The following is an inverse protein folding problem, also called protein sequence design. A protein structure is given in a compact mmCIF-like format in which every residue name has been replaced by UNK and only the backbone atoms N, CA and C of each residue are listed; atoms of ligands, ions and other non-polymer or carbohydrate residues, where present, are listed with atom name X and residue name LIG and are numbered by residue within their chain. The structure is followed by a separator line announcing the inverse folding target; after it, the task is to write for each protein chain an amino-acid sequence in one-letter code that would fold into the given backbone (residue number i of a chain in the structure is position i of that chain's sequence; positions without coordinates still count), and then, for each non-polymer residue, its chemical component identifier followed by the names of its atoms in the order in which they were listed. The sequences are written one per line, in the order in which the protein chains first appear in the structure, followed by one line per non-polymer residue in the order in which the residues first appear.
data_IF_197965617785
#
_entry.id   IF_197965617785
#
_cell.length_a   1.000
_cell.length_b   1.000
_cell.length_c   1.000
_cell.angle_alpha   90.00
_cell.angle_beta   90.00
_cell.angle_gamma   90.00
#
_symmetry.space_group_name_H-M   'P 1'
#
loop_
_entity.id
_entity.type
_entity.pdbx_description
1 polymer ?
#
# COMPACT_ATOMS: atom_id res chain seq x y z
N UNK A 1 3.17 39.02 30.96
CA UNK A 1 2.36 38.62 30.15
C UNK A 1 2.64 37.34 28.73
N UNK A 2 2.34 36.38 29.01
CA UNK A 2 2.63 35.90 27.27
C UNK A 2 1.75 36.13 26.51
N UNK A 3 2.33 36.24 25.19
CA UNK A 3 0.91 36.35 23.84
C UNK A 3 0.43 35.40 23.02
N UNK A 4 -1.48 35.64 23.16
CA UNK A 4 -2.16 34.82 22.65
C UNK A 4 -1.79 34.45 21.26
N UNK A 5 -1.60 32.92 20.85
CA UNK A 5 -1.31 32.80 19.70
C UNK A 5 -3.14 32.64 19.09
N UNK A 6 -2.82 33.81 17.78
CA UNK A 6 -3.72 33.69 16.79
C UNK A 6 -5.21 32.51 16.56
N UNK A 7 -6.45 32.35 16.99
CA UNK A 7 -7.38 31.43 16.55
C UNK A 7 -7.63 31.25 14.97
N UNK A 8 -7.19 30.57 14.39
CA UNK A 8 -8.07 30.31 12.66
C UNK A 8 -9.37 30.10 12.91
N UNK A 9 -9.86 31.01 12.01
CA UNK A 9 -11.26 30.48 11.65
C UNK A 9 -11.87 29.06 11.33
N UNK A 10 -12.11 28.46 11.60
CA UNK A 10 -12.85 26.79 11.51
C UNK A 10 -13.97 27.24 10.44
N UNK A 11 -13.65 27.20 9.59
CA UNK A 11 -14.55 26.77 7.93
C UNK A 11 -14.89 26.42 7.69
N UNK A 12 -16.63 25.70 8.08
CA UNK A 12 -17.61 24.83 8.04
C UNK A 12 -17.41 23.26 7.21
N UNK A 13 -17.37 22.06 6.99
CA UNK A 13 -17.84 20.78 6.71
C UNK A 13 -18.02 21.40 5.14
N UNK A 14 -17.87 20.38 4.10
CA UNK A 14 -18.92 19.85 3.77
C UNK A 14 -18.74 18.19 2.93
N UNK A 15 -19.61 17.69 3.65
CA UNK A 15 -19.89 16.29 3.39
C UNK A 15 -19.03 15.11 3.98
N UNK A 16 -19.96 14.46 4.84
CA UNK A 16 -19.92 12.88 4.92
C UNK A 16 -18.86 12.59 4.38
N UNK A 17 -17.20 11.77 4.79
CA UNK A 17 -16.63 10.86 4.45
C UNK A 17 -16.76 9.90 5.38
N UNK A 18 -17.89 9.15 5.31
CA UNK A 18 -17.45 7.92 6.02
C UNK A 18 -16.13 6.75 5.84
N UNK A 19 -15.34 6.66 6.79
CA UNK A 19 -14.04 6.42 6.28
C UNK A 19 -12.92 7.09 6.49
N UNK A 20 -11.92 7.16 7.44
CA UNK A 20 -10.97 8.54 7.73
C UNK A 20 -10.07 8.40 6.55
N UNK A 21 -10.33 8.43 5.60
CA UNK A 21 -9.19 8.98 4.29
C UNK A 21 -8.73 9.81 4.70
N UNK A 22 -8.06 10.35 4.70
CA UNK A 22 -7.12 12.00 4.19
C UNK A 22 -7.27 12.13 2.88
N UNK A 23 -7.97 13.25 2.38
CA UNK A 23 -8.32 13.57 0.98
C UNK A 23 -6.46 13.93 0.25
N UNK A 24 -6.40 12.96 -0.74
CA UNK A 24 -5.42 13.15 -1.99
C UNK A 24 -4.66 14.30 -2.48
N UNK A 25 -6.05 15.25 -2.56
CA UNK A 25 -5.74 16.29 -3.03
C UNK A 25 -6.19 17.60 -2.40
N UNK A 26 -5.31 18.60 -2.72
CA UNK A 26 -5.80 19.93 -2.18
C UNK A 26 -6.71 20.65 -3.00
N UNK A 27 -7.74 21.46 -2.31
CA UNK A 27 -8.62 22.38 -2.93
C UNK A 27 -7.96 23.26 -3.27
N UNK A 28 -7.40 24.10 -4.27
CA UNK A 28 -6.77 25.14 -4.48
C UNK A 28 -7.74 26.66 -4.87
N UNK A 29 -7.97 27.54 -4.28
CA UNK A 29 -9.17 28.55 -4.95
C UNK A 29 -8.42 29.12 -6.13
N UNK A 30 -7.54 28.99 -6.84
CA UNK A 30 -7.07 29.39 -7.92
C UNK A 30 -6.75 28.49 -9.03
N UNK A 31 -6.39 27.37 -8.38
CA UNK A 31 -6.13 26.00 -9.31
C UNK A 31 -7.12 25.12 -9.20
N UNK A 32 -8.28 24.94 -8.42
CA UNK A 32 -8.95 23.80 -8.08
C UNK A 32 -8.34 22.18 -7.28
N UNK A 33 -9.12 21.20 -7.78
CA UNK A 33 -7.93 20.14 -7.01
C UNK A 33 -6.64 20.17 -7.75
N UNK A 34 -5.58 19.89 -6.77
CA UNK A 34 -4.37 19.66 -6.98
C UNK A 34 -4.27 18.39 -6.29
N UNK A 35 -3.72 17.26 -6.64
CA UNK A 35 -3.52 15.81 -6.43
C UNK A 35 -2.02 15.85 -5.63
N UNK A 36 -1.46 15.92 -4.25
CA UNK A 36 -0.94 15.47 -3.34
C UNK A 36 -1.20 14.35 -2.47
N UNK A 37 -0.25 13.46 -2.61
CA UNK A 37 -0.55 12.11 -1.85
C UNK A 37 1.04 11.86 -1.32
N UNK A 38 0.75 11.16 -0.17
CA UNK A 38 1.98 10.11 0.05
C UNK A 38 1.73 8.48 -0.16
N UNK A 39 1.91 8.27 -1.63
CA UNK A 39 1.58 7.12 -2.29
C UNK A 39 1.85 5.96 -1.50
N UNK A 40 3.06 5.79 -1.20
CA UNK A 40 3.41 5.02 -0.04
C UNK A 40 3.08 4.32 0.86
N UNK A 41 1.68 5.42 1.27
CA UNK A 41 0.61 5.24 2.60
C UNK A 41 -0.47 4.39 1.92
N UNK A 42 -0.94 4.37 0.63
CA UNK A 42 -1.99 4.25 0.01
C UNK A 42 -1.86 3.12 -0.29
N UNK A 43 -3.26 2.02 -0.50
CA UNK A 43 -3.37 0.96 -0.46
C UNK A 43 -3.35 0.93 -2.55
N UNK A 44 -3.14 -1.16 -2.51
CA UNK A 44 -3.38 -0.47 -4.32
C UNK A 44 -4.57 0.19 -4.69
N UNK A 45 -5.67 -0.51 -3.93
CA UNK A 45 -7.19 -0.16 -4.78
C UNK A 45 -7.64 1.82 -4.55
N UNK A 46 -6.63 2.65 -3.71
CA UNK A 46 -6.60 4.12 -3.62
C UNK A 46 -5.55 4.11 -4.76
N UNK A 47 -4.62 3.30 -4.96
CA UNK A 47 -3.62 4.05 -6.35
C UNK A 47 -4.51 3.77 -7.18
N UNK A 48 -4.65 2.95 -7.51
CA UNK A 48 -5.75 2.58 -8.74
C UNK A 48 -7.14 3.78 -8.97
N UNK A 49 -7.55 4.13 -8.14
CA UNK A 49 -8.62 4.78 -8.05
C UNK A 49 -8.20 6.29 -8.62
N UNK A 50 -7.27 6.71 -7.42
CA UNK A 50 -6.32 8.06 -7.40
C UNK A 50 -6.33 8.36 -8.99
N UNK A 51 -5.68 6.86 -9.69
CA UNK A 51 -5.12 7.18 -11.35
C UNK A 51 -5.88 7.14 -11.73
N UNK A 52 -6.83 6.85 -12.01
CA UNK A 52 -8.35 6.82 -12.47
C UNK A 52 -8.38 8.15 -12.43
N UNK A 53 -8.77 9.03 -11.22
CA UNK A 53 -9.49 10.03 -11.40
C UNK A 53 -7.86 11.41 -12.17
N UNK A 54 -6.52 11.24 -11.61
CA UNK A 54 -5.63 12.09 -12.41
C UNK A 54 -6.16 11.91 -13.42
N UNK A 55 -5.94 10.81 -14.64
CA UNK A 55 -6.49 10.89 -15.72
C UNK A 55 -7.13 11.30 -16.47
N UNK A 56 -8.57 11.47 -15.83
CA UNK A 56 -9.92 11.71 -16.33
C UNK A 56 -9.89 13.53 -15.64
N UNK A 57 -9.05 13.97 -14.63
CA UNK A 57 -8.54 15.21 -14.53
C UNK A 57 -7.79 15.63 -15.70
N UNK A 58 -6.48 14.90 -16.04
CA UNK A 58 -5.26 15.06 -16.90
C UNK A 58 -6.41 15.46 -18.81
N UNK A 59 -7.60 14.36 -19.13
CA UNK A 59 -8.08 14.40 -19.97
C UNK A 59 -8.85 15.80 -20.37
N UNK A 60 -9.23 15.99 -18.92
CA UNK A 60 -10.36 17.41 -19.15
C UNK A 60 -9.29 18.86 -19.47
N UNK A 61 -7.68 18.80 -19.02
CA UNK A 61 -6.84 20.02 -19.20
C UNK A 61 -6.52 19.38 -20.59
N UNK A 62 -6.42 18.96 -21.13
CA UNK A 62 -5.95 18.73 -22.23
C UNK A 62 -6.95 19.24 -23.25
N UNK A 63 -8.35 18.78 -22.96
CA UNK A 63 -9.29 19.13 -23.57
C UNK A 63 -9.37 20.94 -24.14
N UNK A 64 -9.13 21.56 -22.61
CA UNK A 64 -9.28 23.12 -22.08
C UNK A 64 -8.31 23.56 -22.70
N UNK A 65 -7.15 23.01 -22.60
CA UNK A 65 -5.99 23.95 -23.32
C UNK A 65 -6.13 23.65 -25.11
N UNK A 66 -6.75 22.69 -25.50
CA UNK A 66 -6.77 22.80 -27.08
C UNK A 66 -8.01 23.59 -27.60
N UNK A 67 -9.32 24.15 -26.58
CA UNK A 67 -9.96 25.08 -26.96
C UNK A 67 -9.26 26.19 -26.46
N UNK A 68 -8.49 26.67 -25.70
CA UNK A 68 -7.92 27.82 -25.34
C UNK A 68 -7.21 28.30 -27.06
N UNK A 69 -6.24 27.04 -27.23
CA UNK A 69 -5.21 26.87 -28.58
C UNK A 69 -6.14 27.46 -29.82
N UNK A 70 -7.23 27.03 -29.20
CA UNK A 70 -7.98 27.60 -31.11
C UNK A 70 -8.66 28.71 -31.40
N UNK A 71 -8.27 29.92 -29.95
CA UNK A 71 -8.66 31.30 -30.11
C UNK A 71 -8.12 31.77 -30.56
N UNK A 72 -8.00 32.94 -31.51
CA UNK A 72 -6.68 33.95 -32.48
C UNK A 72 -6.72 34.90 -31.44
N UNK A 73 -7.49 35.09 -30.33
CA UNK A 73 -7.10 36.31 -29.35
C UNK A 73 -7.48 35.67 -28.28
N UNK A 74 -6.80 35.77 -27.47
CA UNK A 74 -7.13 35.62 -26.27
C UNK A 74 -7.28 36.78 -25.28
N UNK A 75 -7.90 37.00 -23.90
CA UNK A 75 -7.99 37.82 -23.38
C UNK A 75 -7.39 37.71 -21.98
N UNK A 76 -6.55 38.61 -21.17
CA UNK A 76 -5.56 38.09 -20.03
C UNK A 76 -5.82 37.28 -19.16
N UNK A 77 -7.23 36.73 -19.07
CA UNK A 77 -7.90 36.01 -18.20
C UNK A 77 -7.78 34.89 -18.25
N UNK A 78 -7.66 34.51 -19.66
CA UNK A 78 -7.60 33.50 -20.48
C UNK A 78 -6.00 33.18 -20.79
N UNK A 79 -5.28 34.33 -21.16
CA UNK A 79 -3.74 33.68 -21.17
C UNK A 79 -3.19 32.95 -19.72
N UNK A 80 -4.09 33.60 -18.30
CA UNK A 80 -3.76 33.32 -17.09
C UNK A 80 -4.02 31.79 -16.67
N UNK A 81 -5.32 32.10 -17.28
CA UNK A 81 -6.25 30.21 -17.27
C UNK A 81 -5.12 29.34 -18.22
N UNK A 82 -4.84 29.42 -19.56
CA UNK A 82 -3.68 28.78 -19.96
C UNK A 82 -2.74 28.65 -19.54
N UNK A 83 -1.59 29.48 -18.74
CA UNK A 83 -0.44 29.54 -18.17
C UNK A 83 -0.85 27.87 -16.59
N UNK A 84 -2.09 28.29 -16.00
CA UNK A 84 -2.67 27.88 -14.73
C UNK A 84 -2.91 26.07 -15.30
N UNK A 85 -3.72 26.29 -16.45
CA UNK A 85 -4.04 24.90 -17.25
C UNK A 85 -2.68 24.44 -17.29
N UNK A 86 -1.57 24.80 -18.18
CA UNK A 86 -0.51 24.40 -18.67
C UNK A 86 0.27 23.49 -17.00
N UNK A 87 0.52 24.32 -16.49
CA UNK A 87 0.95 24.00 -14.85
C UNK A 87 0.47 22.80 -14.69
N UNK A 88 -0.82 23.31 -14.47
CA UNK A 88 -1.60 21.63 -13.70
C UNK A 88 -1.98 20.43 -14.41
N UNK A 89 -1.46 20.77 -15.69
CA UNK A 89 -1.31 19.12 -16.51
C UNK A 89 0.06 18.66 -16.49
N UNK A 90 1.28 19.65 -16.25
CA UNK A 90 2.55 19.03 -16.38
C UNK A 90 2.47 18.47 -14.29
N UNK A 91 1.92 19.32 -13.72
CA UNK A 91 2.14 18.53 -12.48
C UNK A 91 1.33 17.22 -12.46
N UNK A 92 -0.36 17.05 -13.33
CA UNK A 92 -1.11 15.99 -13.40
C UNK A 92 -0.16 14.21 -13.82
N UNK A 93 0.51 14.86 -14.87
CA UNK A 93 1.52 14.09 -15.58
C UNK A 93 2.46 13.90 -14.72
N UNK A 94 3.02 14.16 -13.75
CA UNK A 94 4.07 13.78 -13.02
C UNK A 94 3.39 12.96 -11.95
N UNK A 95 2.68 13.35 -11.55
CA UNK A 95 1.76 12.72 -10.64
C UNK A 95 1.29 11.60 -11.15
N UNK A 96 0.87 11.09 -12.34
CA UNK A 96 0.44 9.51 -12.98
C UNK A 96 1.99 8.86 -12.95
N UNK A 97 2.74 9.58 -13.26
CA UNK A 97 4.90 8.85 -13.38
C UNK A 97 4.52 8.64 -12.27
N UNK A 98 4.66 9.54 -11.00
CA UNK A 98 4.82 8.68 -9.72
C UNK A 98 4.15 7.54 -9.27
N UNK A 99 2.70 7.49 -9.52
CA UNK A 99 1.85 6.60 -9.31
C UNK A 99 2.31 5.43 -9.69
N UNK A 100 2.40 5.44 -11.09
CA UNK A 100 2.89 4.00 -12.21
C UNK A 100 4.14 3.49 -10.91
N UNK A 101 5.28 4.25 -10.83
CA UNK A 101 6.23 3.76 -10.14
C UNK A 101 6.04 3.37 -9.03
N UNK A 102 5.34 3.54 -8.35
CA UNK A 102 5.12 3.38 -6.74
C UNK A 102 4.16 1.46 -7.09
N UNK A 103 3.19 1.30 -8.10
CA UNK A 103 2.61 0.49 -8.29
C UNK A 103 3.73 -0.49 -8.65
N UNK A 104 4.81 -0.48 -9.72
CA UNK A 104 6.17 -1.02 -10.22
C UNK A 104 6.39 -1.83 -9.02
N UNK A 105 7.39 -0.41 -8.10
CA UNK A 105 7.83 -0.88 -6.80
C UNK A 105 7.16 -1.85 -6.05
N UNK A 106 5.90 -1.78 -6.08
CA UNK A 106 5.42 -2.71 -5.27
C UNK A 106 4.51 -4.03 -5.83
N UNK A 107 5.25 -4.50 -6.70
CA UNK A 107 4.78 -5.85 -7.76
C UNK A 107 6.35 -6.16 -8.14
N UNK A 108 7.72 -5.58 -7.79
CA UNK A 108 8.71 -6.37 -7.84
C UNK A 108 8.94 -6.31 -6.32
N UNK A 109 8.16 -5.76 -5.24
CA UNK A 109 8.68 -6.04 -3.93
C UNK A 109 8.87 -7.84 -3.65
N UNK A 110 9.61 -8.74 -3.11
CA UNK A 110 10.08 -10.23 -3.43
C UNK A 110 9.62 -10.67 -1.79
N UNK A 111 9.25 -9.60 -0.76
CA UNK A 111 8.35 -9.99 0.59
C UNK A 111 6.76 -10.40 -0.08
N UNK A 112 6.43 -9.22 -1.03
CA UNK A 112 4.99 -9.30 -1.37
C UNK A 112 4.77 -10.90 -2.27
N UNK A 113 5.94 -11.09 -3.50
CA UNK A 113 5.67 -12.28 -3.82
C UNK A 113 5.71 -13.20 -3.43
N UNK A 114 6.53 -13.09 -2.58
CA UNK A 114 7.03 -15.06 -1.81
C UNK A 114 5.38 -14.86 -1.16
N UNK A 115 5.48 -14.17 -0.08
CA UNK A 115 3.92 -14.28 0.68
C UNK A 115 2.88 -14.29 -0.31
N UNK A 116 2.94 -13.74 -1.36
CA UNK A 116 1.36 -14.44 -2.42
C UNK A 116 1.75 -15.52 -2.80
N UNK A 117 3.02 -16.44 -3.18
CA UNK A 117 3.54 -17.76 -3.29
C UNK A 117 3.11 -18.57 -2.72
N UNK A 118 3.14 -18.21 -1.13
CA UNK A 118 2.90 -18.74 -0.09
C UNK A 118 1.71 -18.90 0.50
N UNK A 119 0.60 -18.08 0.15
CA UNK A 119 -0.64 -18.08 0.26
C UNK A 119 -1.35 -19.00 -0.65
N UNK A 120 -0.71 -18.73 -1.94
CA UNK A 120 -1.32 -18.90 -2.83
C UNK A 120 -1.29 -21.18 -3.13
N UNK A 121 -0.39 -21.06 -2.88
CA UNK A 121 0.01 -22.52 -2.05
C UNK A 121 -0.85 -23.25 -1.07
N UNK A 122 -0.59 -22.30 -0.23
CA UNK A 122 -1.43 -23.04 1.09
C UNK A 122 -3.22 -22.81 0.78
N UNK A 123 -3.73 -22.23 -0.45
CA UNK A 123 -5.19 -22.05 -0.71
C UNK A 123 -5.42 -22.82 -1.34
N UNK A 124 -4.35 -23.25 -2.47
CA UNK A 124 -4.63 -24.43 -3.14
C UNK A 124 -4.88 -25.78 -2.58
N UNK A 125 -3.88 -25.98 -1.75
CA UNK A 125 -3.80 -27.06 -0.70
C UNK A 125 -5.39 -27.68 0.10
N UNK A 126 -5.72 -26.30 0.51
CA UNK A 126 -6.84 -26.27 1.44
C UNK A 126 -8.53 -26.69 0.64
N UNK A 127 -8.21 -26.12 -0.78
CA UNK A 127 -9.09 -26.42 -1.67
C UNK A 127 -9.22 -27.61 -2.26
N UNK A 128 -7.68 -28.54 -2.36
CA UNK A 128 -7.72 -29.40 -2.78
C UNK A 128 -8.25 -30.67 -1.43
N UNK A 129 -7.82 -30.64 -0.82
CA UNK A 129 -8.15 -31.12 0.48
C UNK A 129 -10.28 -31.18 0.58
N UNK A 130 -10.98 -30.53 0.03
CA UNK A 130 -11.96 -29.90 0.77
C UNK A 130 -12.61 -30.55 -0.85
N UNK A 131 -11.90 -30.97 -1.87
CA UNK A 131 -12.46 -31.31 -3.02
C UNK A 131 -12.24 -32.72 -3.30
N UNK A 132 -11.51 -33.47 -2.54
CA UNK A 132 -10.74 -35.04 -2.76
C UNK A 132 -11.34 -35.67 -1.70
N UNK A 133 -11.57 -36.89 -1.77
CA UNK A 133 -11.35 -37.64 -0.91
C UNK A 133 -10.11 -37.72 0.22
N UNK A 134 -10.10 -37.67 1.72
CA UNK A 134 -8.56 -37.52 2.60
C UNK A 134 -7.80 -38.50 1.82
N UNK A 135 -8.11 -39.77 2.02
CA UNK A 135 -7.47 -40.37 1.34
C UNK A 135 -6.40 -40.56 0.00
N UNK A 136 -7.04 -39.94 -1.03
CA UNK A 136 -6.71 -39.89 -2.05
C UNK A 136 -5.99 -38.48 -2.37
N UNK A 137 -6.32 -37.65 -1.74
CA UNK A 137 -5.36 -36.16 -1.39
C UNK A 137 -4.40 -36.65 -0.87
N UNK A 138 -4.14 -37.16 0.26
CA UNK A 138 -2.49 -37.67 1.15
C UNK A 138 -2.03 -38.41 0.47
N UNK A 139 -3.14 -39.83 -0.60
CA UNK A 139 -1.82 -40.69 -1.36
C UNK A 139 -0.97 -39.89 -2.44
N UNK A 140 -1.93 -38.74 -3.55
CA UNK A 140 -1.50 -38.10 -4.58
C UNK A 140 -0.23 -36.90 -3.46
N UNK A 141 -0.12 -36.46 -2.70
CA UNK A 141 0.74 -35.38 -2.06
C UNK A 141 2.12 -36.34 -1.54
N UNK A 142 1.61 -37.43 -1.33
CA UNK A 142 2.82 -38.31 -0.88
C UNK A 142 3.55 -38.33 -1.88
N UNK A 143 2.97 -39.48 -3.64
CA UNK A 143 3.51 -39.51 -4.36
C UNK A 143 4.18 -37.90 -4.96
N UNK A 144 3.53 -37.13 -5.27
CA UNK A 144 4.27 -35.79 -5.75
C UNK A 144 5.41 -35.28 -4.98
N UNK A 145 5.57 -35.56 -3.35
CA UNK A 145 7.01 -35.25 -2.50
C UNK A 145 7.96 -36.21 -2.44
N UNK A 146 7.53 -37.84 -3.48
CA UNK A 146 8.31 -38.01 -3.67
C UNK A 146 8.87 -38.22 -5.22
N UNK A 147 8.26 -37.77 -6.03
CA UNK A 147 8.62 -37.01 -7.30
C UNK A 147 9.44 -36.36 -7.09
N UNK A 148 9.05 -35.15 -6.16
CA UNK A 148 10.19 -33.85 -6.42
C UNK A 148 11.78 -33.96 -6.18
N UNK A 149 12.15 -35.22 -5.71
CA UNK A 149 13.64 -35.68 -4.38
C UNK A 149 14.25 -34.67 -3.75
N UNK A 150 14.77 -34.33 -3.20
CA UNK A 150 15.89 -33.71 -2.41
C UNK A 150 16.30 -32.34 -2.83
N UNK A 151 16.57 -33.03 -4.24
CA UNK A 151 17.15 -31.22 -5.13
C UNK A 151 16.72 -29.96 -4.51
N UNK A 152 15.14 -29.47 -4.26
CA UNK A 152 14.19 -29.03 -4.34
C UNK A 152 14.32 -28.53 -3.22
N UNK A 153 14.76 -28.91 -2.10
CA UNK A 153 14.59 -28.52 -0.42
C UNK A 153 15.92 -27.99 -0.36
N UNK A 154 17.07 -27.69 -1.16
CA UNK A 154 18.38 -27.07 -0.88
C UNK A 154 18.19 -25.27 -1.54
N UNK A 155 17.27 -25.40 -2.16
CA UNK A 155 16.86 -24.06 -3.09
C UNK A 155 16.26 -23.13 -2.05
N UNK A 156 15.35 -23.87 -0.89
CA UNK A 156 14.33 -23.08 -0.11
C UNK A 156 14.83 -22.26 1.15
N UNK A 157 15.98 -22.39 1.73
CA UNK A 157 16.73 -21.92 2.61
C UNK A 157 16.65 -20.61 2.44
N UNK A 158 16.49 -19.52 3.34
CA UNK A 158 16.94 -18.22 3.29
C UNK A 158 18.44 -18.39 4.29
N UNK A 159 19.19 -17.88 3.29
CA UNK A 159 20.76 -17.55 4.03
C UNK A 159 20.94 -17.12 4.76
N UNK A 160 20.45 -17.35 6.39
CA UNK A 160 21.10 -16.90 7.46
C UNK A 160 22.76 -16.58 7.46
N UNK A 161 23.18 -15.37 6.87
CA UNK A 161 24.88 -15.37 7.24
C UNK A 161 24.24 -15.35 8.67
N UNK A 162 25.09 -16.55 9.38
CA UNK A 162 25.97 -16.51 10.62
C UNK A 162 26.96 -15.74 10.83
N UNK A 163 27.48 -14.51 10.85
CA UNK A 163 28.83 -14.20 11.61
C UNK A 163 29.65 -14.87 11.81
N UNK A 164 30.49 -15.77 11.63
CA UNK A 164 31.59 -16.47 12.19
C UNK A 164 32.48 -15.69 13.37
N UNK A 165 32.15 -15.90 14.50
CA UNK A 165 33.04 -15.25 16.14
C UNK A 165 33.12 -16.46 17.26
N UNK A 166 34.01 -16.84 16.96
CA UNK A 166 34.85 -17.32 18.01
C UNK A 166 33.93 -18.22 19.03
N UNK A 167 34.88 -19.81 19.29
CA UNK A 167 34.77 -20.31 20.36
C UNK A 167 35.42 -20.15 21.77
N UNK A 168 34.04 -20.31 22.69
CA UNK A 168 34.77 -20.50 24.15
C UNK A 168 34.33 -21.35 24.88
N UNK A 169 34.81 -22.33 25.30
CA UNK A 169 34.21 -23.70 25.85
C UNK A 169 33.70 -23.61 27.50
N UNK A 170 32.80 -24.47 27.67
CA UNK A 170 31.72 -24.92 28.77
C UNK A 170 32.32 -24.83 30.21
N UNK A 171 31.37 -24.63 30.95
CA UNK A 171 31.09 -25.09 32.22
C UNK A 171 29.57 -25.72 32.75
N UNK A 172 29.50 -26.91 33.67
CA UNK A 172 28.42 -27.51 33.88
C UNK A 172 27.32 -27.29 34.60
N UNK A 173 26.42 -28.30 34.67
CA UNK A 173 25.30 -28.89 35.38
C UNK A 173 24.36 -27.39 36.01
N UNK A 174 23.22 -26.89 35.48
CA UNK A 174 22.14 -26.21 36.16
C UNK A 174 21.12 -26.10 35.97
N UNK A 175 19.78 -26.18 36.51
CA UNK A 175 18.79 -26.73 36.31
C UNK A 175 17.55 -25.65 34.68
N UNK A 176 16.72 -26.36 34.24
CA UNK A 176 16.11 -25.51 33.42
C UNK A 176 14.85 -24.69 34.27
N UNK A 177 15.13 -23.62 33.62
CA UNK A 177 13.78 -22.82 33.70
C UNK A 177 12.57 -22.93 33.11
N UNK A 178 11.41 -23.25 33.62
CA UNK A 178 10.19 -23.59 32.58
C UNK A 178 9.73 -22.13 32.39
N UNK A 179 9.60 -21.31 31.21
CA UNK A 179 8.61 -20.09 30.97
C UNK A 179 7.40 -19.78 31.82
N UNK A 180 7.31 -19.28 32.76
CA UNK A 180 6.06 -18.94 33.28
C UNK A 180 5.08 -17.68 32.35
N UNK A 181 3.85 -18.64 32.52
CA UNK A 181 2.82 -18.71 31.56
C UNK A 181 2.30 -17.21 32.28
N UNK A 182 2.60 -15.62 31.62
CA UNK A 182 2.01 -14.63 32.33
C UNK A 182 0.40 -14.28 32.29
N UNK A 183 0.02 -14.22 33.45
CA UNK A 183 -1.55 -14.30 33.74
C UNK A 183 -2.31 -13.04 32.43
N UNK A 184 -2.94 -13.55 31.26
CA UNK A 184 -3.70 -12.24 30.99
C UNK A 184 -4.83 -11.99 31.48
N UNK A 185 -5.15 -10.13 31.99
CA UNK A 185 -5.98 -9.50 32.65
C UNK A 185 -7.32 -9.02 31.74
N UNK A 186 -8.25 -9.85 31.31
CA UNK A 186 -9.43 -9.08 30.99
C UNK A 186 -10.37 -8.57 31.85
N UNK A 187 -9.71 -6.97 31.57
CA UNK A 187 -10.87 -6.07 31.95
C UNK A 187 -12.13 -6.03 31.36
N UNK A 188 -13.01 -6.18 31.84
CA UNK A 188 -14.22 -5.89 31.13
C UNK A 188 -14.92 -4.76 31.24
N UNK A 189 -15.29 -4.60 30.16
CA UNK A 189 -16.01 -2.96 29.44
C UNK A 189 -17.08 -2.51 30.49
N UNK A 190 -17.20 -0.82 29.81
CA UNK A 190 -17.96 -0.04 30.83
C UNK A 190 -19.44 -0.61 30.67
N UNK A 191 -20.62 -0.02 31.40
CA UNK A 191 -21.81 -0.80 31.23
C UNK A 191 -22.16 0.23 30.72
N UNK A 192 -23.01 0.66 30.03
CA UNK A 192 -24.14 1.50 29.57
C UNK A 192 -25.02 2.50 30.26
N UNK A 193 -25.21 3.58 30.33
CA UNK A 193 -26.11 4.31 31.08
C UNK A 193 -27.33 4.15 30.12
#
# INVERSE_FOLDING_TARGET
MPPIRPIRPREGHAGTIRTGLRPTFLTLRDHGKVYVADLPRLSDGQLAHIDKEAREVLESLLRRLAELEGQLSLTQTELDTRIRASTKRDVTERFIRAIAEEQELRRNNPALRAAAGESLARAFMELARHRLPGATFDSLLQEALEACGPELVTQAAPSRATDSRASVPAPADGERPTPEVLPVVLTPAPSSF
#
